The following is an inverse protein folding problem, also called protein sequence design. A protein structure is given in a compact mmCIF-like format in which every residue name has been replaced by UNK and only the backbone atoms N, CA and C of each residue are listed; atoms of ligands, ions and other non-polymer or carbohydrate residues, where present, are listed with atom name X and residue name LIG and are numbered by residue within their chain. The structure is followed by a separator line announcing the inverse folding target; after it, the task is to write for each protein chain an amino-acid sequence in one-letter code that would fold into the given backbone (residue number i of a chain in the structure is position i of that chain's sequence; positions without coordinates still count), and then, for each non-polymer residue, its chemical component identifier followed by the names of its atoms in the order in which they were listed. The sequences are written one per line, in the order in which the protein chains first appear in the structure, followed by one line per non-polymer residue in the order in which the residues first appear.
data_IF_850208974020
#
_entry.id   IF_850208974020
#
_cell.length_a   1.000
_cell.length_b   1.000
_cell.length_c   1.000
_cell.angle_alpha   90.00
_cell.angle_beta   90.00
_cell.angle_gamma   90.00
#
_symmetry.space_group_name_H-M   'P 1'
#
loop_
_entity.id
_entity.type
_entity.pdbx_description
1 polymer ?
#
# COMPACT_ATOMS: atom_id res chain seq x y z
N UNK A 1 8.25 0.29 -4.15
CA UNK A 1 8.23 1.71 -3.44
C UNK A 1 9.15 1.12 -2.08
N UNK A 2 9.61 2.22 -1.68
CA UNK A 2 10.43 2.22 -0.16
C UNK A 2 9.91 2.67 1.18
N UNK A 3 9.78 1.49 1.56
CA UNK A 3 9.38 1.91 3.12
C UNK A 3 10.30 2.86 3.70
N UNK A 4 9.85 4.12 4.04
CA UNK A 4 10.64 5.52 4.72
C UNK A 4 11.21 5.13 6.17
N UNK A 5 10.43 3.94 6.77
CA UNK A 5 11.43 3.89 8.53
C UNK A 5 12.29 3.12 8.26
N UNK A 6 12.74 1.72 7.37
CA UNK A 6 13.02 0.65 7.02
C UNK A 6 14.02 0.08 5.41
N UNK A 7 13.48 0.87 4.34
CA UNK A 7 14.23 1.11 3.17
C UNK A 7 13.65 -0.06 3.08
N UNK A 8 12.68 -1.47 3.26
CA UNK A 8 12.06 -2.53 2.40
C UNK A 8 11.32 -1.96 1.31
N UNK A 9 11.54 -2.92 0.20
CA UNK A 9 10.64 -2.40 -0.91
C UNK A 9 9.08 -3.59 -0.82
N UNK A 10 9.04 -4.41 -0.06
CA UNK A 10 8.06 -5.19 0.10
C UNK A 10 6.95 -4.09 0.90
N UNK A 11 6.19 -3.92 0.46
CA UNK A 11 4.90 -3.02 1.18
C UNK A 11 3.37 -3.95 0.59
N UNK A 12 2.53 -4.21 1.34
CA UNK A 12 1.96 -5.82 1.36
C UNK A 12 0.42 -4.51 2.06
N UNK A 13 -0.60 -5.49 1.89
CA UNK A 13 -2.16 -5.28 2.34
C UNK A 13 -2.10 -5.07 3.66
N UNK A 14 -2.65 -3.97 4.54
CA UNK A 14 -2.67 -4.14 6.08
C UNK A 14 -3.63 -4.99 6.54
N UNK A 15 -4.43 -5.35 5.86
CA UNK A 15 -5.39 -6.37 6.23
C UNK A 15 -5.38 -7.93 6.28
N UNK A 16 -5.18 -8.59 5.12
CA UNK A 16 -4.90 -10.08 4.79
C UNK A 16 -2.90 -10.32 4.64
N UNK A 17 -2.17 -8.93 4.76
CA UNK A 17 -0.36 -9.09 3.84
C UNK A 17 -0.56 -9.79 2.16
N UNK A 18 -1.41 -9.51 1.97
CA UNK A 18 -1.46 -9.63 -0.18
C UNK A 18 -1.07 -8.50 -0.73
N UNK A 19 -0.74 -9.17 -1.37
CA UNK A 19 -0.19 -8.10 -2.50
C UNK A 19 -1.12 -6.61 -3.18
N UNK A 20 -0.73 -5.38 -2.91
CA UNK A 20 -1.64 -4.31 -3.39
C UNK A 20 -0.86 -3.55 -4.97
N UNK A 21 -2.08 -4.19 -5.46
CA UNK A 21 -2.00 -3.32 -6.77
C UNK A 21 -2.40 -1.85 -6.88
N UNK A 22 -1.86 -0.83 -7.46
CA UNK A 22 -1.33 0.32 -7.58
C UNK A 22 -3.40 0.93 -8.57
N UNK A 23 -4.03 1.59 -7.52
CA UNK A 23 -5.21 2.17 -7.96
C UNK A 23 -4.95 3.02 -9.11
N UNK A 24 -5.74 2.81 -10.30
CA UNK A 24 -5.83 3.44 -11.35
C UNK A 24 -6.42 4.83 -10.50
N UNK A 25 -5.99 6.04 -11.45
CA UNK A 25 -6.20 7.71 -10.71
C UNK A 25 -7.81 7.77 -10.97
N UNK A 26 -8.54 7.03 -11.69
CA UNK A 26 -9.70 7.67 -12.21
C UNK A 26 -10.96 7.08 -11.29
N UNK A 27 -10.86 6.52 -10.51
CA UNK A 27 -11.65 6.52 -8.87
C UNK A 27 -11.10 7.03 -8.08
N UNK A 28 -12.04 8.32 -7.70
CA UNK A 28 -11.50 8.89 -6.38
C UNK A 28 -10.86 7.82 -5.10
N UNK A 29 -9.91 8.79 -4.57
CA UNK A 29 -9.84 8.65 -3.28
C UNK A 29 -9.18 7.32 -2.22
N UNK A 30 -8.50 6.41 -3.68
CA UNK A 30 -8.10 4.94 -3.18
C UNK A 30 -6.65 4.49 -3.93
N UNK A 31 -5.31 5.01 -3.23
CA UNK A 31 -4.04 4.69 -3.48
C UNK A 31 -3.71 3.30 -4.31
N UNK A 32 -4.12 2.50 -3.24
CA UNK A 32 -3.71 1.01 -3.48
C UNK A 32 -5.07 -0.07 -3.44
N UNK A 33 -5.44 -1.57 -4.13
CA UNK A 33 -6.43 -2.09 -3.90
C UNK A 33 -5.86 -3.45 -3.90
N UNK A 34 -5.68 -4.32 -2.57
CA UNK A 34 -5.81 -5.54 -2.54
C UNK A 34 -5.78 -6.49 -3.59
N UNK A 35 -5.27 -7.05 -4.14
CA UNK A 35 -5.58 -8.46 -4.96
C UNK A 35 -6.43 -9.77 -4.22
N UNK A 36 -5.77 -9.65 -3.05
CA UNK A 36 -6.42 -11.15 -2.61
C UNK A 36 -7.53 -11.17 -1.65
N UNK A 37 -7.98 -9.70 -0.44
CA UNK A 37 -8.99 -9.06 0.14
C UNK A 37 -9.93 -8.54 -0.88
N UNK A 38 -9.46 -7.79 -1.66
CA UNK A 38 -10.80 -6.65 -2.82
C UNK A 38 -10.49 -5.41 -2.44
N UNK A 39 -10.08 -5.39 -0.56
CA UNK A 39 -9.94 -3.83 0.33
C UNK A 39 -9.07 -2.83 -0.92
N UNK A 40 -10.45 -2.12 -0.62
CA UNK A 40 -9.42 -0.47 -0.95
C UNK A 40 -8.52 0.32 -0.09
N UNK A 41 -7.38 0.50 0.15
CA UNK A 41 -6.74 1.39 1.06
C UNK A 41 -5.82 2.65 0.22
N UNK A 42 -6.18 3.59 1.41
CA UNK A 42 -5.21 4.13 1.02
C UNK A 42 -4.17 4.70 1.40
N UNK A 43 -3.73 3.40 2.13
CA UNK A 43 -2.54 3.04 2.70
C UNK A 43 -2.25 1.47 2.65
N UNK A 44 -0.59 1.84 2.78
CA UNK A 44 -0.23 0.74 2.58
C UNK A 44 0.84 0.14 3.81
N UNK A 45 1.03 -1.20 4.24
CA UNK A 45 1.63 -1.74 5.30
C UNK A 45 3.12 -2.60 4.77
N UNK A 46 4.28 -1.90 5.55
CA UNK A 46 5.72 -2.40 4.96
C UNK A 46 5.71 -4.02 6.00
N UNK A 47 6.21 -5.10 4.85
CA UNK A 47 6.67 -6.22 5.52
C UNK A 47 7.77 -6.23 6.59
N UNK A 48 8.89 -5.42 5.95
CA UNK A 48 9.61 -5.56 6.59
C UNK A 48 9.64 -5.35 8.32
N UNK A 49 9.22 -4.15 8.24
CA UNK A 49 9.04 -3.40 9.77
C UNK A 49 8.12 -3.02 10.41
N UNK A 50 6.64 -3.67 9.80
CA UNK A 50 5.34 -3.29 9.81
C UNK A 50 4.37 -2.35 10.34
N UNK A 51 5.30 -1.57 9.67
CA UNK A 51 4.68 -0.07 9.88
C UNK A 51 3.93 0.53 8.30
N UNK A 52 3.14 1.07 8.81
CA UNK A 52 1.97 1.99 7.82
C UNK A 52 2.88 2.88 6.78
N UNK A 53 2.78 3.13 5.56
CA UNK A 53 3.43 3.88 4.75
C UNK A 53 2.41 4.46 4.12
N UNK A 54 1.97 5.48 4.55
CA UNK A 54 0.73 6.32 3.51
C UNK A 54 1.25 6.31 2.04
N UNK A 55 0.05 6.38 1.62
CA UNK A 55 0.13 6.51 0.05
C UNK A 55 0.63 8.26 -0.33
N UNK A 56 1.60 7.65 -1.45
CA UNK A 56 2.17 8.80 -2.55
C UNK A 56 1.73 10.24 -1.92
N UNK A 57 2.07 10.99 -1.58
CA UNK A 57 2.54 12.35 -1.68
C UNK A 57 2.58 12.82 -3.38
N UNK A 58 1.57 13.11 -4.12
CA UNK A 58 1.64 13.32 -5.30
C UNK A 58 2.74 14.78 -5.54
N UNK A 59 3.99 14.82 -5.90
CA UNK A 59 4.18 16.20 -6.28
C UNK A 59 3.82 16.11 -7.80
#
# INVERSE_FOLDING_TARGET
MKCPNCGSEKIVCPSCGGELLPGTKAAGSVGFRCKECGMACGFARCEGCGKDVISLRWV
#
